data_IF_703370297868
#
_entry.id   IF_703370297868
#
_cell.length_a   1.000
_cell.length_b   1.000
_cell.length_c   1.000
_cell.angle_alpha   90.00
_cell.angle_beta   90.00
_cell.angle_gamma   90.00
#
_symmetry.space_group_name_H-M   'P 1'
#
loop_
_entity.id
_entity.type
_entity.pdbx_description
1 polymer ?
#
# COMPACT_ATOMS: atom_id res chain seq x y z
N UNK A 1 34.74 -46.17 19.71
CA UNK A 1 35.47 -44.69 18.67
C UNK A 1 34.66 -44.48 17.21
N UNK A 2 33.02 -43.50 17.67
CA UNK A 2 32.40 -43.30 16.71
C UNK A 2 32.90 -41.98 16.39
N UNK A 3 33.63 -41.84 15.01
CA UNK A 3 33.76 -40.71 14.09
C UNK A 3 32.17 -40.05 13.43
N UNK A 4 32.10 -38.84 13.93
CA UNK A 4 31.74 -37.66 14.18
C UNK A 4 31.17 -37.12 12.33
N UNK A 5 30.54 -37.56 11.38
CA UNK A 5 30.58 -36.93 10.12
C UNK A 5 30.41 -35.64 10.26
N UNK A 6 31.16 -34.56 9.51
CA UNK A 6 31.48 -33.32 9.48
C UNK A 6 30.51 -33.18 8.09
N UNK A 7 29.76 -31.72 8.03
CA UNK A 7 27.94 -31.24 7.69
C UNK A 7 28.97 -31.07 6.44
N UNK A 8 27.91 -31.61 5.25
CA UNK A 8 28.37 -31.19 3.77
C UNK A 8 28.24 -29.89 3.91
N UNK A 9 29.03 -29.29 2.78
CA UNK A 9 28.99 -28.05 2.30
C UNK A 9 27.94 -27.86 1.59
N UNK A 10 26.78 -26.77 1.78
CA UNK A 10 25.74 -26.26 0.67
C UNK A 10 26.13 -25.77 -0.25
N UNK A 11 26.07 -26.81 -1.12
CA UNK A 11 26.24 -26.71 -3.01
C UNK A 11 25.08 -25.84 -3.19
N UNK A 12 25.80 -24.35 -3.69
CA UNK A 12 25.48 -23.36 -4.51
C UNK A 12 24.41 -23.99 -5.62
N UNK A 13 22.97 -23.78 -5.51
CA UNK A 13 22.27 -23.71 -7.01
C UNK A 13 21.70 -23.18 -7.65
N UNK A 14 22.57 -23.08 -8.30
CA UNK A 14 22.45 -21.83 -9.87
C UNK A 14 20.82 -21.73 -10.32
N UNK A 15 20.13 -22.92 -9.94
CA UNK A 15 18.80 -22.87 -10.94
C UNK A 15 18.05 -21.64 -10.30
N UNK A 16 18.26 -21.41 -8.95
CA UNK A 16 17.32 -20.20 -8.11
C UNK A 16 18.44 -18.47 -8.18
N UNK A 17 19.16 -18.76 -9.45
CA UNK A 17 19.54 -17.45 -9.44
C UNK A 17 18.57 -16.59 -10.62
N UNK A 18 17.49 -17.96 -11.63
CA UNK A 18 17.48 -17.14 -12.79
C UNK A 18 16.06 -16.61 -12.79
N UNK A 19 15.37 -16.40 -11.55
CA UNK A 19 14.18 -15.61 -11.22
C UNK A 19 14.26 -13.92 -10.72
N UNK A 20 15.87 -13.62 -10.47
CA UNK A 20 15.59 -12.64 -9.63
C UNK A 20 15.66 -11.31 -10.71
N UNK A 21 14.05 -11.10 -12.23
CA UNK A 21 13.96 -10.07 -12.51
C UNK A 21 13.82 -8.86 -11.33
N UNK A 22 14.67 -8.13 -11.05
CA UNK A 22 15.01 -7.19 -10.84
C UNK A 22 13.00 -6.28 -10.48
N UNK A 23 13.21 -6.23 -9.48
CA UNK A 23 11.44 -5.72 -8.61
C UNK A 23 11.52 -4.18 -9.78
N UNK A 24 10.68 -4.26 -10.14
CA UNK A 24 11.09 -2.19 -10.44
C UNK A 24 9.61 -1.90 -9.00
N UNK A 25 10.71 -1.41 -8.56
CA UNK A 25 9.56 -0.08 -7.57
C UNK A 25 9.33 0.78 -8.02
N UNK A 26 8.74 2.39 -6.98
CA UNK A 26 8.45 3.07 -7.20
C UNK A 26 9.66 4.12 -8.14
N UNK A 27 10.43 3.76 -7.94
CA UNK A 27 11.43 4.64 -8.51
C UNK A 27 11.28 4.65 -10.58
N UNK A 28 11.08 3.35 -10.78
CA UNK A 28 10.58 3.31 -12.00
C UNK A 28 9.21 3.97 -12.51
N UNK A 29 8.69 3.56 -11.49
CA UNK A 29 7.23 4.65 -11.91
C UNK A 29 7.55 5.70 -12.17
N UNK A 30 8.18 6.21 -11.06
CA UNK A 30 8.42 8.29 -10.89
C UNK A 30 9.36 8.60 -12.07
N UNK A 31 10.12 7.69 -12.00
CA UNK A 31 11.14 7.84 -12.98
C UNK A 31 12.20 8.43 -12.49
N UNK A 32 13.86 8.92 -12.72
CA UNK A 32 15.18 9.11 -11.98
C UNK A 32 15.04 10.98 -11.54
N UNK A 33 14.22 11.65 -12.12
CA UNK A 33 13.94 12.88 -11.71
C UNK A 33 13.43 13.22 -11.12
N UNK A 34 12.36 12.88 -11.13
CA UNK A 34 11.19 12.94 -10.23
C UNK A 34 11.62 12.21 -8.68
N UNK A 35 12.17 10.74 -8.80
CA UNK A 35 12.65 10.44 -7.66
C UNK A 35 14.02 11.05 -6.64
N UNK A 36 14.77 12.09 -7.32
CA UNK A 36 16.13 12.55 -6.96
C UNK A 36 15.57 13.63 -5.96
N UNK A 37 14.16 14.29 -6.96
CA UNK A 37 13.84 15.50 -6.00
C UNK A 37 12.97 15.40 -4.49
N UNK A 38 13.07 13.78 -4.34
CA UNK A 38 12.07 13.54 -3.13
C UNK A 38 13.08 13.69 -2.13
N UNK A 39 12.77 14.05 -0.63
CA UNK A 39 13.55 13.67 0.32
C UNK A 39 13.87 12.61 0.65
N UNK A 40 15.17 12.07 1.38
CA UNK A 40 15.94 10.90 1.64
C UNK A 40 14.71 9.95 2.30
N UNK A 41 14.11 10.74 3.22
CA UNK A 41 13.46 9.77 4.44
C UNK A 41 12.20 9.16 3.62
N UNK A 42 12.14 9.63 2.36
CA UNK A 42 10.72 9.56 1.53
C UNK A 42 11.40 8.31 1.03
N UNK A 43 12.84 8.69 0.17
CA UNK A 43 12.91 8.05 -0.90
C UNK A 43 13.20 6.24 -0.27
N UNK A 44 13.89 6.52 1.11
CA UNK A 44 14.29 5.27 1.93
C UNK A 44 12.81 4.54 1.84
N UNK A 45 11.66 4.88 2.54
CA UNK A 45 10.37 4.03 2.86
C UNK A 45 10.25 3.88 1.32
N UNK A 46 10.19 4.17 0.30
CA UNK A 46 9.73 3.42 -0.85
C UNK A 46 10.61 2.60 -1.41
N UNK A 47 12.24 2.18 -1.27
CA UNK A 47 12.80 2.14 -1.89
C UNK A 47 12.73 0.59 -2.51
N UNK A 48 13.42 -0.14 -3.46
CA UNK A 48 13.34 -1.25 -4.30
C UNK A 48 12.99 -2.69 -3.00
N UNK A 49 14.49 -2.25 -2.12
CA UNK A 49 14.38 -3.94 -1.58
C UNK A 49 14.51 -2.90 0.42
N UNK A 50 13.14 -3.55 0.90
CA UNK A 50 12.84 -3.52 2.06
C UNK A 50 12.78 -4.76 2.63
N UNK A 51 13.61 -4.41 4.33
CA UNK A 51 13.52 -5.36 5.18
C UNK A 51 11.59 -4.95 5.79
N UNK A 52 11.19 -6.00 6.36
CA UNK A 52 9.61 -5.13 7.28
C UNK A 52 10.16 -4.09 7.87
N UNK A 53 8.98 -3.50 7.88
CA UNK A 53 8.95 -2.04 8.91
C UNK A 53 7.52 -1.60 9.28
N UNK A 54 8.06 -1.51 10.59
CA UNK A 54 6.82 -1.24 11.29
C UNK A 54 7.01 0.16 11.62
N UNK A 55 5.65 1.26 11.29
CA UNK A 55 5.13 2.46 11.54
C UNK A 55 4.26 2.37 12.73
N UNK A 56 4.46 3.55 13.53
CA UNK A 56 4.01 3.61 14.98
C UNK A 56 3.33 4.78 14.83
N UNK A 57 2.13 5.17 15.22
CA UNK A 57 1.42 6.79 15.42
C UNK A 57 -0.03 6.68 15.37
N UNK A 58 -0.42 7.87 15.21
CA UNK A 58 -2.05 8.14 15.16
C UNK A 58 -2.25 8.62 13.79
N UNK A 59 -3.90 8.21 13.10
CA UNK A 59 -4.42 8.99 12.70
C UNK A 59 -5.40 10.39 13.45
N UNK A 60 -4.80 11.59 13.61
CA UNK A 60 -4.91 12.83 13.94
C UNK A 60 -6.51 13.08 13.82
N UNK A 61 -7.02 12.49 12.19
CA UNK A 61 -8.26 12.61 11.99
C UNK A 61 -8.88 11.29 11.07
N UNK A 62 -9.76 10.74 11.11
CA UNK A 62 -10.60 10.00 10.31
C UNK A 62 -12.02 9.81 10.38
N UNK A 63 -12.59 10.66 9.38
CA UNK A 63 -13.88 11.56 8.82
C UNK A 63 -14.30 10.61 7.54
N UNK A 64 -15.69 10.15 7.47
CA UNK A 64 -16.36 9.56 6.22
C UNK A 64 -17.41 10.51 6.28
N UNK A 65 -18.14 10.86 5.18
CA UNK A 65 -19.50 10.85 4.93
C UNK A 65 -20.34 9.68 4.98
N UNK A 66 -21.84 10.51 5.48
CA UNK A 66 -22.68 9.03 5.34
C UNK A 66 -22.64 8.12 4.78
N UNK A 67 -22.36 8.81 2.74
CA UNK A 67 -22.62 7.75 2.08
C UNK A 67 -21.38 6.98 2.18
N UNK A 68 -19.86 7.92 2.07
CA UNK A 68 -18.96 7.20 2.71
C UNK A 68 -19.01 5.60 3.55
N UNK A 69 -19.64 6.08 4.64
CA UNK A 69 -19.83 4.98 5.85
C UNK A 69 -20.68 4.06 4.87
N UNK A 70 -21.53 3.77 4.46
CA UNK A 70 -21.90 2.96 3.25
C UNK A 70 -21.26 2.21 2.40
N UNK A 71 -20.14 2.75 2.25
CA UNK A 71 -19.45 2.60 0.95
C UNK A 71 -18.43 1.50 1.32
N UNK A 72 -17.44 2.10 2.68
CA UNK A 72 -17.07 1.46 3.73
C UNK A 72 -17.21 0.05 4.15
N UNK A 73 -18.50 0.01 4.31
CA UNK A 73 -19.53 -1.08 4.67
C UNK A 73 -19.42 -1.81 3.77
N UNK A 74 -20.06 -2.45 2.46
CA UNK A 74 -19.77 -2.82 1.79
C UNK A 74 -18.75 -2.69 1.29
N UNK A 75 -17.86 -2.32 0.94
CA UNK A 75 -16.26 -2.52 1.06
C UNK A 75 -15.87 -3.58 1.83
N UNK A 76 -16.37 -3.59 3.01
CA UNK A 76 -15.47 -4.86 3.87
C UNK A 76 -15.86 -6.09 3.35
N UNK A 77 -17.21 -6.25 2.32
CA UNK A 77 -17.19 -8.13 1.53
C UNK A 77 -15.97 -8.27 0.57
N UNK A 78 -15.31 -6.73 0.32
CA UNK A 78 -14.46 -6.74 -0.77
C UNK A 78 -13.06 -6.51 0.25
N UNK A 79 -12.68 -6.33 1.24
CA UNK A 79 -11.48 -6.03 1.87
C UNK A 79 -10.98 -4.69 1.76
N UNK A 80 -12.10 -3.44 1.69
CA UNK A 80 -11.28 -2.04 1.17
C UNK A 80 -10.15 -1.69 2.16
N UNK A 81 -9.80 -0.42 1.59
CA UNK A 81 -8.61 0.23 2.31
C UNK A 81 -9.02 1.43 3.40
N UNK A 82 -10.28 1.15 3.75
CA UNK A 82 -10.87 2.31 4.68
C UNK A 82 -11.40 1.35 5.49
N UNK A 83 -11.23 2.10 7.29
CA UNK A 83 -12.11 1.67 8.11
C UNK A 83 -12.99 2.46 8.24
N UNK A 84 -14.37 1.50 8.39
CA UNK A 84 -15.71 2.29 8.38
C UNK A 84 -16.13 2.64 10.08
N UNK A 85 -15.47 3.62 10.10
CA UNK A 85 -15.76 4.55 11.14
C UNK A 85 -15.01 5.67 11.11
N UNK A 86 -15.24 6.36 12.27
CA UNK A 86 -14.58 7.84 12.43
C UNK A 86 -14.27 7.96 13.62
N UNK A 87 -12.99 8.72 14.00
CA UNK A 87 -12.33 9.03 15.14
C UNK A 87 -11.44 10.31 15.01
N UNK A 88 -11.02 11.01 16.16
CA UNK A 88 -9.69 11.64 16.34
C UNK A 88 -8.87 10.82 17.36
N UNK A 89 -7.32 11.57 16.66
CA UNK A 89 -6.51 11.00 17.65
C UNK A 89 -6.14 8.93 17.51
N UNK A 90 -6.59 8.53 16.55
CA UNK A 90 -6.93 6.90 16.38
C UNK A 90 -5.73 6.48 16.23
N UNK A 91 -5.06 5.70 17.60
CA UNK A 91 -3.86 5.01 17.30
C UNK A 91 -3.50 4.18 16.43
N UNK A 92 -2.57 3.68 15.44
CA UNK A 92 -2.47 3.37 14.33
C UNK A 92 -0.85 2.86 14.50
N UNK A 93 -0.75 1.61 13.63
CA UNK A 93 0.32 0.71 13.44
C UNK A 93 0.21 0.18 11.74
N UNK A 94 1.11 0.94 11.14
CA UNK A 94 1.19 0.18 9.79
C UNK A 94 2.59 -0.53 9.43
N UNK A 95 2.09 -1.50 9.09
CA UNK A 95 3.52 -2.50 8.66
C UNK A 95 3.62 -2.96 7.43
N UNK A 96 4.76 -2.60 6.95
CA UNK A 96 5.27 -2.50 5.91
C UNK A 96 5.89 -3.53 5.22
N UNK A 97 6.16 -4.57 4.08
CA UNK A 97 6.80 -5.92 3.94
C UNK A 97 6.45 -6.09 2.42
N UNK A 98 8.10 -6.46 2.48
CA UNK A 98 7.58 -7.43 0.52
C UNK A 98 7.02 -8.69 0.56
N UNK A 99 6.58 -8.61 -0.58
CA UNK A 99 5.19 -9.57 -1.11
C UNK A 99 5.61 -10.28 -2.26
N UNK A 100 5.11 -11.43 -2.45
CA UNK A 100 5.76 -12.20 -3.92
C UNK A 100 5.61 -11.32 -4.92
N UNK A 101 4.58 -10.28 -4.90
CA UNK A 101 4.39 -9.60 -5.59
C UNK A 101 4.64 -8.02 -6.27
N UNK A 102 4.70 -7.61 -4.57
CA UNK A 102 5.09 -6.07 -4.63
C UNK A 102 5.10 -5.91 -3.09
N UNK A 103 5.27 -4.88 -2.65
CA UNK A 103 4.51 -4.21 -1.21
C UNK A 103 3.70 -3.88 -0.38
N UNK A 104 3.15 -5.27 0.82
CA UNK A 104 1.85 -5.03 1.54
C UNK A 104 1.84 -3.62 2.77
N UNK A 105 1.10 -3.30 2.62
CA UNK A 105 0.74 -2.40 3.36
C UNK A 105 -0.39 -2.60 4.52
N UNK A 106 -0.08 -3.24 5.52
CA UNK A 106 -0.75 -3.24 6.73
C UNK A 106 -1.14 -2.12 7.79
N UNK A 107 -2.76 -2.38 7.49
CA UNK A 107 -2.55 -0.53 8.68
C UNK A 107 -3.74 -1.75 9.98
N UNK A 108 -2.99 -1.26 10.78
CA UNK A 108 -4.39 -1.86 12.33
C UNK A 108 -4.67 0.09 12.98
N UNK A 109 -5.88 0.10 13.10
CA UNK A 109 -6.05 0.75 13.51
C UNK A 109 -7.06 0.38 15.24
N UNK A 110 -6.54 1.02 16.34
CA UNK A 110 -6.69 0.84 17.33
C UNK A 110 -7.94 1.85 18.03
N UNK A 111 -9.28 2.04 18.03
CA UNK A 111 -10.33 2.72 18.36
C UNK A 111 -10.03 2.42 19.85
N UNK A 112 -10.77 3.56 20.65
CA UNK A 112 -10.99 4.06 21.91
C UNK A 112 -11.62 3.08 22.92
N UNK A 113 -12.80 2.18 22.03
CA UNK A 113 -13.39 1.55 22.21
C UNK A 113 -12.99 -0.12 22.35
N UNK A 114 -11.38 0.06 21.94
CA UNK A 114 -10.67 -0.90 22.04
C UNK A 114 -11.09 -2.32 20.93
N UNK A 115 -11.44 -1.71 20.05
CA UNK A 115 -11.84 -2.57 18.48
C UNK A 115 -10.79 -2.49 17.57
N UNK A 116 -10.29 -3.17 17.03
CA UNK A 116 -9.22 -3.52 15.94
C UNK A 116 -9.42 -3.69 14.86
N UNK A 117 -9.48 -2.39 13.93
CA UNK A 117 -9.64 -2.61 11.56
C UNK A 117 -8.35 -2.86 11.75
N UNK A 118 -8.27 -4.01 10.97
CA UNK A 118 -7.05 -4.22 9.49
C UNK A 118 -7.31 -4.04 8.41
N UNK A 119 -7.02 -3.24 7.82
CA UNK A 119 -7.16 -2.82 6.25
C UNK A 119 -5.63 -3.19 5.65
N UNK A 120 -5.52 -4.62 4.54
CA UNK A 120 -4.90 -4.46 3.58
C UNK A 120 -4.73 -3.90 2.23
N UNK A 121 -3.57 -3.73 1.96
CA UNK A 121 -3.33 -3.65 0.22
C UNK A 121 -1.81 -3.66 -0.07
N UNK A 122 -1.46 -4.21 -1.55
CA UNK A 122 -0.29 -4.62 -1.66
C UNK A 122 -0.18 -3.55 -3.20
N UNK A 123 0.82 -2.70 -3.14
CA UNK A 123 1.38 -2.06 -4.30
C UNK A 123 1.90 -3.14 -5.01
N UNK A 124 1.77 -2.88 -6.28
CA UNK A 124 2.42 -3.72 -7.58
C UNK A 124 2.82 -2.68 -8.77
N UNK A 125 4.45 -2.72 -9.13
CA UNK A 125 4.67 -2.48 -10.04
C UNK A 125 4.04 -3.43 -11.69
N UNK A 126 3.48 -2.77 -12.62
CA UNK A 126 3.34 -3.71 -13.66
C UNK A 126 4.68 -3.66 -14.61
N UNK A 127 4.49 -4.33 -15.50
CA UNK A 127 5.62 -4.75 -16.98
C UNK A 127 5.72 -3.07 -17.67
N UNK A 128 4.73 -2.81 -17.39
CA UNK A 128 4.23 -1.46 -18.51
C UNK A 128 4.92 -0.37 -17.42
N UNK A 129 5.40 -0.18 -16.19
CA UNK A 129 5.69 0.41 -15.24
C UNK A 129 4.48 1.32 -14.76
N UNK A 130 3.72 0.71 -14.70
CA UNK A 130 2.58 1.43 -13.76
C UNK A 130 1.99 0.84 -12.14
N UNK A 131 1.62 1.72 -11.22
CA UNK A 131 1.79 0.98 -10.14
C UNK A 131 0.35 0.60 -9.54
N UNK A 132 0.24 -0.23 -9.59
CA UNK A 132 -1.43 -0.96 -9.17
C UNK A 132 -1.61 -1.22 -7.13
N UNK A 133 -2.87 -1.01 -6.85
CA UNK A 133 -2.82 -1.06 -5.41
C UNK A 133 -4.21 -2.12 -5.86
N UNK A 134 -3.47 -3.29 -5.26
CA UNK A 134 -4.46 -4.82 -5.14
C UNK A 134 -4.76 -5.04 -3.83
N UNK A 135 -6.18 -4.88 -3.53
CA UNK A 135 -6.98 -5.05 -2.51
C UNK A 135 -7.45 -6.38 -2.50
N UNK A 136 -7.97 -7.24 -1.24
CA UNK A 136 -8.67 -8.23 -1.21
C UNK A 136 -9.59 -8.63 -2.45
N UNK A 137 -10.58 -9.70 -2.24
CA UNK A 137 -11.65 -10.09 -3.37
C UNK A 137 -11.30 -9.66 -4.79
N UNK A 138 -10.04 -9.38 -5.00
CA UNK A 138 -9.13 -9.19 -6.67
C UNK A 138 -9.61 -7.57 -6.94
N UNK A 139 -10.05 -6.89 -6.05
CA UNK A 139 -10.35 -5.56 -6.43
C UNK A 139 -9.07 -4.46 -6.63
N UNK A 140 -8.71 -3.93 -8.10
CA UNK A 140 -7.83 -3.25 -8.19
C UNK A 140 -7.87 -2.24 -8.93
N UNK A 141 -6.59 -1.01 -8.12
CA UNK A 141 -7.22 0.12 -7.86
C UNK A 141 -5.60 0.69 -9.00
N UNK A 142 -5.43 0.89 -10.14
CA UNK A 142 -4.49 1.82 -10.56
C UNK A 142 -4.38 3.33 -10.23
N UNK A 143 -3.08 3.56 -10.09
CA UNK A 143 -2.45 4.34 -8.98
C UNK A 143 -1.45 5.47 -10.29
N UNK A 144 -1.88 6.45 -10.54
CA UNK A 144 -1.29 7.85 -11.05
C UNK A 144 -0.06 8.01 -10.17
N UNK A 145 1.08 8.26 -9.91
CA UNK A 145 1.97 8.88 -9.43
C UNK A 145 2.77 9.95 -9.90
N UNK A 146 2.82 10.69 -9.36
CA UNK A 146 3.94 11.96 -9.52
C UNK A 146 4.41 12.65 -7.99
N UNK A 147 5.58 13.17 -8.17
CA UNK A 147 6.36 14.11 -7.11
C UNK A 147 5.82 15.38 -7.56
N UNK A 148 5.36 15.84 -6.30
CA UNK A 148 5.57 17.80 -6.19
C UNK A 148 5.96 18.34 -5.11
N UNK A 149 7.31 19.13 -5.02
CA UNK A 149 7.41 19.84 -3.78
C UNK A 149 8.21 19.10 -3.09
N UNK A 150 8.88 17.79 -3.10
CA UNK A 150 9.50 16.79 -2.58
C UNK A 150 8.04 16.14 -1.57
N UNK A 151 7.01 15.86 -2.01
CA UNK A 151 5.59 15.04 -1.95
C UNK A 151 5.51 14.18 -2.65
N UNK A 152 5.45 12.70 -2.44
CA UNK A 152 4.94 11.85 -3.68
C UNK A 152 3.11 11.63 -3.24
N UNK A 153 2.76 11.64 -4.48
CA UNK A 153 1.27 11.45 -4.42
C UNK A 153 0.98 10.17 -4.96
N UNK A 154 -0.26 9.64 -4.61
CA UNK A 154 -0.69 8.60 -5.68
C UNK A 154 -2.15 8.74 -5.92
N UNK A 155 -2.87 9.00 -6.97
CA UNK A 155 -3.75 9.27 -7.46
C UNK A 155 -4.48 7.76 -8.07
N UNK A 156 -5.75 7.61 -7.78
CA UNK A 156 -6.61 6.58 -8.27
C UNK A 156 -7.00 6.79 -9.60
N UNK A 157 -6.92 6.06 -10.81
CA UNK A 157 -7.59 6.22 -11.84
C UNK A 157 -8.75 5.07 -12.04
N UNK A 158 -10.27 5.04 -11.33
CA UNK A 158 -10.95 3.96 -11.03
C UNK A 158 -10.09 2.90 -10.58
N UNK A 159 -11.42 1.92 -10.66
CA UNK A 159 -11.17 0.40 -10.05
C UNK A 159 -11.55 -0.22 -10.69
N UNK A 160 -11.34 -1.63 -10.73
CA UNK A 160 -11.90 -3.18 -11.75
C UNK A 160 -11.58 -4.44 -10.95
N UNK A 161 -12.57 -5.49 -11.05
CA UNK A 161 -11.80 -6.68 -10.77
C UNK A 161 -11.10 -7.46 -11.73
N UNK A 162 -9.70 -7.85 -11.00
CA UNK A 162 -8.94 -9.06 -12.15
C UNK A 162 -9.88 -10.17 -11.86
N UNK A 163 -10.67 -10.68 -13.06
CA UNK A 163 -11.12 -12.02 -13.37
C UNK A 163 -9.99 -12.78 -13.84
N UNK A 164 -8.76 -12.68 -14.29
CA UNK A 164 -7.69 -13.79 -14.86
C UNK A 164 -7.81 -15.06 -13.97
N UNK A 165 -7.94 -15.67 -14.84
CA UNK A 165 -6.99 -17.16 -14.23
C UNK A 165 -6.29 -17.36 -14.10
N UNK A 166 -5.61 -17.57 -12.74
CA UNK A 166 -4.74 -18.22 -12.05
C UNK A 166 -4.22 -17.54 -11.02
N UNK A 167 -2.93 -17.18 -10.53
CA UNK A 167 -2.64 -16.70 -8.95
C UNK A 167 -2.97 -15.10 -9.34
N UNK A 168 -3.99 -14.57 -8.07
CA UNK A 168 -3.65 -13.06 -8.43
C UNK A 168 -2.93 -11.85 -8.41
N UNK A 169 -1.78 -12.54 -8.58
CA UNK A 169 -0.14 -12.62 -7.67
C UNK A 169 1.12 -12.20 -8.78
N UNK A 170 0.32 -12.55 -10.23
CA UNK A 170 2.21 -11.94 -10.73
C UNK A 170 1.58 -13.14 -12.41
N UNK A 171 0.52 -13.94 -12.78
CA UNK A 171 0.73 -14.11 -14.10
C UNK A 171 0.09 -12.94 -15.07
N UNK A 172 0.91 -12.42 -15.63
CA UNK A 172 0.43 -11.32 -16.93
C UNK A 172 -0.50 -12.00 -17.97
N UNK A 173 -0.95 -12.91 -18.20
CA UNK A 173 -1.91 -12.96 -19.40
C UNK A 173 -3.33 -12.12 -19.36
N UNK A 174 -3.49 -12.25 -21.29
CA UNK A 174 -4.97 -11.29 -21.24
C UNK A 174 -5.98 -11.51 -20.60
N UNK A 175 -5.57 -11.08 -19.16
CA UNK A 175 -6.57 -11.39 -18.13
C UNK A 175 -8.24 -10.27 -18.17
N UNK A 176 -9.17 -10.82 -17.95
CA UNK A 176 -10.39 -10.41 -18.41
C UNK A 176 -10.23 -8.84 -17.02
N UNK A 177 -10.55 -7.82 -17.31
CA UNK A 177 -10.74 -6.99 -15.89
C UNK A 177 -11.95 -6.57 -15.95
N UNK A 178 -13.15 -6.64 -15.24
CA UNK A 178 -13.85 -5.62 -15.21
C UNK A 178 -13.93 -4.30 -14.23
N UNK A 179 -14.08 -3.57 -15.24
CA UNK A 179 -14.01 -1.97 -14.66
C UNK A 179 -15.24 -1.42 -14.09
N UNK A 180 -15.16 -1.14 -12.84
CA UNK A 180 -16.41 -0.40 -11.89
C UNK A 180 -16.73 1.01 -12.62
N UNK A 181 -18.01 1.54 -12.98
CA UNK A 181 -18.92 2.50 -13.30
C UNK A 181 -18.16 3.27 -12.07
N UNK A 182 -17.37 4.64 -12.39
CA UNK A 182 -17.38 5.47 -11.58
C UNK A 182 -18.33 6.03 -10.24
N UNK A 183 -19.90 5.65 -10.82
CA UNK A 183 -21.12 6.07 -9.73
C UNK A 183 -20.89 5.19 -8.84
N UNK A 184 -20.59 3.79 -9.20
CA UNK A 184 -20.55 2.62 -8.04
C UNK A 184 -19.19 2.58 -7.05
N UNK A 185 -18.22 3.57 -7.07
CA UNK A 185 -16.74 3.23 -6.81
C UNK A 185 -17.10 4.08 -5.27
N UNK A 186 -16.02 4.40 -4.45
CA UNK A 186 -16.11 5.74 -3.53
C UNK A 186 -15.80 6.60 -3.86
N UNK A 187 -15.32 6.67 -5.86
CA UNK A 187 -14.82 8.37 -5.86
C UNK A 187 -13.56 7.95 -6.24
N UNK A 188 -12.02 8.92 -6.47
CA UNK A 188 -11.39 9.21 -6.57
C UNK A 188 -10.24 9.36 -5.22
N UNK A 189 -9.22 8.23 -4.86
CA UNK A 189 -8.70 8.13 -3.42
C UNK A 189 -7.06 9.11 -4.18
N UNK A 190 -7.03 10.50 -3.33
CA UNK A 190 -5.48 10.79 -3.53
C UNK A 190 -4.80 10.41 -1.96
N UNK A 191 -3.76 10.14 -2.19
CA UNK A 191 -2.67 9.67 -0.88
C UNK A 191 -1.36 11.07 -1.22
N UNK A 192 -1.19 11.44 -0.37
CA UNK A 192 0.04 12.26 0.09
C UNK A 192 1.21 11.41 1.11
N UNK A 193 2.19 11.45 0.61
CA UNK A 193 3.17 11.48 2.38
C UNK A 193 4.33 12.75 1.98
N UNK A 194 4.21 13.33 3.06
CA UNK A 194 5.06 14.41 3.44
C UNK A 194 6.16 13.92 4.53
N UNK A 195 7.12 14.54 3.90
CA UNK A 195 8.25 14.26 4.97
C UNK A 195 8.27 15.17 5.89
N UNK A 196 8.11 15.17 7.60
CA UNK A 196 8.09 15.77 8.87
C UNK A 196 9.30 16.16 9.52
N UNK A 197 10.42 15.78 8.79
CA UNK A 197 11.86 15.95 9.28
C UNK A 197 11.95 14.72 10.58
N UNK A 198 13.30 14.26 11.02
CA UNK A 198 13.48 13.53 12.51
C UNK A 198 12.55 12.11 12.46
N UNK A 199 12.69 11.85 11.19
CA UNK A 199 12.35 10.69 11.04
C UNK A 199 10.64 10.52 11.50
N UNK A 200 9.58 11.19 11.17
CA UNK A 200 8.50 11.38 11.13
C UNK A 200 7.98 12.00 10.13
N UNK A 201 6.94 11.28 8.79
CA UNK A 201 6.23 11.70 8.36
C UNK A 201 4.85 11.79 8.65
N UNK A 202 3.91 12.64 7.67
CA UNK A 202 2.72 12.62 7.40
C UNK A 202 1.69 11.76 6.61
N UNK A 203 0.67 11.18 6.61
CA UNK A 203 0.32 10.43 5.82
C UNK A 203 -1.31 11.09 5.48
N UNK A 204 -1.66 11.45 4.56
CA UNK A 204 -2.85 12.17 4.27
C UNK A 204 -3.84 11.24 2.66
N UNK A 205 -5.13 11.35 3.27
CA UNK A 205 -5.77 10.35 1.84
C UNK A 205 -7.37 11.17 2.31
N UNK A 206 -7.39 11.63 0.82
CA UNK A 206 -8.61 11.94 0.80
C UNK A 206 -9.35 10.62 -0.56
N UNK A 207 -10.76 10.90 -0.49
CA UNK A 207 -11.28 10.12 -1.39
C UNK A 207 -12.73 10.55 -1.42
N UNK A 208 -12.67 11.54 -3.01
CA UNK A 208 -13.60 12.49 -3.24
C UNK A 208 -14.45 12.01 -4.50
N UNK A 209 -15.71 12.36 -4.31
CA UNK A 209 -16.67 11.40 -5.47
C UNK A 209 -17.56 13.00 -6.24
N UNK A 210 -17.24 12.62 -7.38
CA UNK A 210 -17.71 13.58 -7.91
C UNK A 210 -19.03 14.23 -8.09
N UNK A 211 -20.12 13.54 -7.63
CA UNK A 211 -21.23 13.87 -7.56
C UNK A 211 -21.65 14.43 -5.71
N UNK A 212 -21.08 13.62 -4.92
CA UNK A 212 -21.27 13.41 -3.07
C UNK A 212 -20.16 14.40 -2.88
N UNK A 213 -19.13 14.77 -3.94
CA UNK A 213 -17.65 15.43 -2.54
C UNK A 213 -17.35 14.61 -1.93
N UNK A 214 -17.02 15.00 -0.83
CA UNK A 214 -15.69 13.80 0.13
C UNK A 214 -16.28 13.02 0.92
N UNK A 215 -15.69 11.61 0.73
CA UNK A 215 -16.05 10.43 1.20
C UNK A 215 -15.45 10.38 2.40
N UNK A 216 -14.05 10.06 1.94
CA UNK A 216 -13.30 9.87 3.12
C UNK A 216 -11.89 10.65 3.70
N UNK A 217 -12.18 11.34 4.44
CA UNK A 217 -10.56 12.03 5.01
C UNK A 217 -10.06 11.29 5.89
N UNK A 218 -8.71 10.99 6.13
CA UNK A 218 -8.20 10.43 6.87
C UNK A 218 -6.33 11.40 7.01
N UNK A 219 -5.69 11.83 8.00
CA UNK A 219 -4.22 12.16 8.21
C UNK A 219 -4.24 11.98 9.55
N UNK A 220 -2.58 11.65 9.42
CA UNK A 220 -1.88 10.89 10.58
C UNK A 220 -0.70 11.29 10.27
N UNK A 221 0.24 11.19 12.02
CA UNK A 221 1.53 11.17 11.78
C UNK A 221 2.20 10.10 12.31
N UNK A 222 3.11 9.53 11.51
CA UNK A 222 4.02 8.22 11.67
C UNK A 222 5.35 8.19 12.04
N UNK A 223 5.98 7.21 12.48
CA UNK A 223 7.61 7.18 12.64
C UNK A 223 7.53 5.42 12.64
N UNK A 224 8.93 5.69 12.19
CA UNK A 224 9.46 4.60 12.62
C UNK A 224 9.45 3.80 14.09
N UNK A 225 8.96 2.42 14.19
CA UNK A 225 8.78 2.20 15.42
C UNK A 225 9.99 1.23 15.71
N UNK A 226 10.28 1.15 17.29
CA UNK A 226 11.70 0.50 17.50
C UNK A 226 11.43 -0.49 17.84
N UNK A 227 12.27 -1.90 17.36
CA UNK A 227 12.27 -3.15 17.32
C UNK A 227 12.36 -3.09 18.87
N UNK A 228 11.04 -3.83 19.87
CA UNK A 228 11.47 -3.94 21.36
C UNK A 228 12.45 -5.32 20.98
N UNK A 229 13.47 -5.47 21.25
CA UNK A 229 14.22 -6.71 21.50
C UNK A 229 13.50 -7.55 22.47
#
# INVERSE_FOLDING_TARGET
MNARALPRPLTHDPAREGASGARQGLRAVLGQEAWLRLPEAVRERFADAHAEVTYAGAFEIVRASRLGLVFAWLGRLVGTPVAPREGENVEARVRVRPDDHGVAWLREYLWDDGRRDLVQSTKVVTPDLRLVEKLPARLCMPLETYEENGVVHFVSKGYYFDLSPGDFAGKTGPGLKLWLPGFFTPGVTHVEHVDLGHGWFRFTMTVTHPLFGEMFFQTGRFCAAEETT
#
